data_IF_441005470997
#
_entry.id   IF_441005470997
#
_cell.length_a   1.000
_cell.length_b   1.000
_cell.length_c   1.000
_cell.angle_alpha   90.00
_cell.angle_beta   90.00
_cell.angle_gamma   90.00
#
_symmetry.space_group_name_H-M   'P 1'
#
loop_
_entity.id
_entity.type
_entity.pdbx_description
1 polymer ?
#
# COMPACT_ATOMS: atom_id res chain seq x y z
N UNK A 1 0.07 25.99 13.90
CA UNK A 1 -0.19 25.20 14.01
C UNK A 1 -0.24 24.17 12.43
N UNK A 2 -0.77 24.35 11.42
CA UNK A 2 -0.77 23.69 10.16
C UNK A 2 0.53 23.55 9.64
N UNK A 3 0.96 24.95 9.44
CA UNK A 3 2.25 25.01 9.01
C UNK A 3 3.51 24.39 9.90
N UNK A 4 3.40 24.39 11.02
CA UNK A 4 4.42 23.66 11.71
C UNK A 4 4.44 22.29 11.87
N UNK A 5 3.27 21.50 11.36
CA UNK A 5 3.13 20.63 10.55
C UNK A 5 3.85 19.86 10.03
N UNK A 6 3.63 20.77 8.66
CA UNK A 6 4.28 20.72 7.44
C UNK A 6 5.74 20.97 7.51
N UNK A 7 6.13 21.60 8.57
CA UNK A 7 7.81 21.48 8.55
C UNK A 7 8.44 20.26 9.77
N UNK A 8 7.87 20.42 10.70
CA UNK A 8 7.85 18.69 11.60
C UNK A 8 8.18 17.33 10.42
N UNK A 9 6.92 17.57 9.23
CA UNK A 9 7.38 16.61 8.14
C UNK A 9 8.38 16.65 7.27
N UNK A 10 8.80 17.33 6.97
CA UNK A 10 10.13 17.99 6.10
C UNK A 10 10.95 18.00 6.82
N UNK A 11 11.11 17.99 7.96
CA UNK A 11 12.63 17.96 8.71
C UNK A 11 12.49 16.24 9.00
N UNK A 12 11.41 15.71 9.50
CA UNK A 12 12.01 14.34 9.33
C UNK A 12 11.93 13.87 7.96
N UNK A 13 11.48 14.17 7.08
CA UNK A 13 11.69 13.67 5.34
C UNK A 13 13.28 13.69 5.61
N UNK A 14 13.69 15.01 5.70
CA UNK A 14 15.32 14.91 5.34
C UNK A 14 16.11 14.24 6.66
N UNK A 15 15.94 14.49 7.65
CA UNK A 15 16.79 13.26 8.46
C UNK A 15 16.38 12.08 8.16
N UNK A 16 15.61 11.16 7.86
CA UNK A 16 15.02 10.26 7.31
C UNK A 16 15.58 9.55 6.05
N UNK A 17 15.73 10.84 5.04
CA UNK A 17 16.19 10.04 3.75
C UNK A 17 17.82 10.74 3.78
N UNK A 18 18.11 11.36 4.45
CA UNK A 18 19.83 11.44 4.79
C UNK A 18 20.21 9.95 5.47
N UNK A 19 19.29 9.45 5.94
CA UNK A 19 20.12 8.28 6.79
C UNK A 19 20.34 7.11 5.69
N UNK A 20 19.92 7.29 4.20
CA UNK A 20 20.77 6.48 3.16
C UNK A 20 21.87 6.30 2.85
N UNK A 21 22.32 5.28 2.63
CA UNK A 21 23.50 4.73 2.17
C UNK A 21 23.50 4.24 0.78
N UNK A 22 24.82 4.94 -0.12
CA UNK A 22 24.53 4.68 -1.31
C UNK A 22 24.89 3.14 -1.76
N UNK A 23 25.16 2.43 -0.73
CA UNK A 23 25.27 1.06 -0.98
C UNK A 23 24.83 0.28 -0.84
N UNK A 24 23.36 0.47 -0.29
CA UNK A 24 21.76 0.02 -0.37
C UNK A 24 21.01 0.86 -1.30
N UNK A 25 21.13 1.92 -2.23
CA UNK A 25 20.29 2.41 -3.56
C UNK A 25 20.14 1.04 -4.62
N UNK A 26 20.69 0.00 -4.54
CA UNK A 26 20.16 -0.84 -5.88
C UNK A 26 19.13 -1.39 -5.14
N UNK A 27 19.21 -1.84 -3.30
CA UNK A 27 17.91 -2.85 -2.96
C UNK A 27 17.02 -1.62 -3.21
N UNK A 28 17.07 -0.30 -2.59
CA UNK A 28 15.73 0.50 -2.03
C UNK A 28 14.90 0.53 -3.96
N UNK A 29 15.97 0.98 -4.69
CA UNK A 29 15.43 0.94 -5.59
C UNK A 29 14.74 -0.47 -6.63
N UNK A 30 15.19 -1.59 -6.31
CA UNK A 30 14.57 -2.70 -6.25
C UNK A 30 13.46 -2.99 -5.34
N UNK A 31 13.16 -2.32 -4.63
CA UNK A 31 12.37 -2.84 -3.36
C UNK A 31 10.92 -1.22 -4.02
N UNK A 32 11.33 -0.56 -4.36
CA UNK A 32 10.13 0.71 -4.81
C UNK A 32 9.44 0.36 -5.91
N UNK A 33 10.37 -0.62 -7.04
CA UNK A 33 9.65 -1.09 -8.09
C UNK A 33 8.51 -1.92 -8.05
N UNK A 34 7.15 -1.75 -8.51
CA UNK A 34 6.02 -2.18 -8.76
C UNK A 34 5.98 -3.97 -9.00
N UNK A 35 7.07 -3.78 -10.21
CA UNK A 35 7.09 -5.58 -11.22
C UNK A 35 7.82 -6.16 -10.22
N UNK A 36 8.41 -5.89 -9.23
CA UNK A 36 9.22 -6.85 -8.76
C UNK A 36 8.14 -7.55 -7.09
N UNK A 37 6.78 -7.27 -7.27
CA UNK A 37 6.71 -7.80 -6.24
C UNK A 37 5.33 -8.52 -7.51
N UNK A 38 5.21 -8.91 -8.27
CA UNK A 38 4.33 -9.64 -9.09
C UNK A 38 4.46 -11.41 -8.20
N UNK A 39 5.84 -11.95 -8.07
CA UNK A 39 5.65 -13.52 -7.86
C UNK A 39 5.00 -13.18 -6.32
N UNK A 40 4.76 -11.89 -5.45
CA UNK A 40 3.78 -12.05 -3.96
C UNK A 40 2.44 -11.98 -4.93
N UNK A 41 1.61 -11.17 -5.78
CA UNK A 41 0.34 -11.10 -6.15
C UNK A 41 0.10 -12.59 -6.26
N UNK A 42 0.99 -12.93 -7.51
CA UNK A 42 0.74 -15.18 -7.45
C UNK A 42 0.51 -15.44 -6.11
N UNK A 43 1.59 -15.23 -5.37
CA UNK A 43 1.53 -16.28 -3.79
C UNK A 43 0.38 -15.98 -3.25
N UNK A 44 -0.64 -14.71 -3.28
CA UNK A 44 -1.97 -14.18 -2.56
C UNK A 44 -2.93 -15.02 -3.42
N UNK A 45 -3.09 -14.74 -5.06
CA UNK A 45 -3.62 -16.14 -5.25
C UNK A 45 -4.30 -17.41 -5.25
N UNK A 46 -2.67 -17.85 -5.48
CA UNK A 46 -2.42 -19.45 -4.99
C UNK A 46 -3.43 -19.45 -3.72
N UNK A 47 -2.69 -18.84 -2.21
CA UNK A 47 -3.33 -18.65 -1.21
C UNK A 47 -4.58 -18.93 -1.09
N UNK A 48 -5.14 -17.85 -2.12
CA UNK A 48 -7.08 -17.95 -2.06
C UNK A 48 -7.46 -18.93 -2.15
N UNK A 49 -7.04 -19.63 -3.60
CA UNK A 49 -7.33 -21.14 -3.77
C UNK A 49 -6.99 -22.26 -3.10
N UNK A 50 -5.79 -22.48 -2.50
CA UNK A 50 -5.90 -22.96 -1.43
C UNK A 50 -6.58 -23.12 -0.07
N UNK A 51 -7.09 -22.00 0.53
CA UNK A 51 -7.75 -21.87 1.43
C UNK A 51 -9.26 -22.13 0.94
N UNK A 52 -9.82 -21.71 -0.03
CA UNK A 52 -11.50 -21.40 -0.20
C UNK A 52 -11.62 -22.53 -1.26
N UNK A 53 -13.16 -23.21 -1.02
CA UNK A 53 -13.80 -23.52 -2.34
C UNK A 53 -13.77 -23.18 -3.46
N UNK A 54 -13.77 -23.29 -4.65
CA UNK A 54 -13.76 -23.14 -6.16
C UNK A 54 -14.57 -21.71 -6.22
N UNK A 55 -16.11 -21.72 -5.50
CA UNK A 55 -17.02 -20.51 -6.21
C UNK A 55 -16.18 -19.55 -5.23
N UNK A 56 -16.24 -19.97 -3.80
CA UNK A 56 -15.83 -18.85 -2.97
C UNK A 56 -14.22 -17.94 -3.17
N UNK A 57 -13.61 -19.05 -3.70
CA UNK A 57 -12.34 -18.26 -4.15
C UNK A 57 -12.50 -17.17 -5.16
N UNK A 58 -13.42 -17.45 -6.11
CA UNK A 58 -13.95 -16.49 -7.40
C UNK A 58 -14.12 -14.65 -5.97
N UNK A 59 -15.07 -15.26 -5.53
CA UNK A 59 -15.21 -14.18 -4.42
C UNK A 59 -14.51 -13.49 -4.05
N UNK A 60 -13.48 -14.20 -3.17
CA UNK A 60 -12.29 -13.73 -2.40
C UNK A 60 -11.41 -12.89 -3.35
N UNK A 61 -11.22 -13.35 -4.65
CA UNK A 61 -10.07 -13.37 -5.64
C UNK A 61 -10.90 -11.57 -6.39
N UNK A 62 -12.62 -11.87 -6.24
CA UNK A 62 -12.73 -10.32 -7.00
C UNK A 62 -12.39 -9.42 -5.64
N UNK A 63 -12.84 -9.81 -3.92
CA UNK A 63 -12.74 -8.57 -3.18
C UNK A 63 -11.25 -8.26 -3.22
N UNK A 64 -10.19 -9.14 -3.78
CA UNK A 64 -8.89 -8.89 -3.98
C UNK A 64 -8.38 -7.85 -4.74
N UNK A 65 -8.79 -8.26 -6.09
CA UNK A 65 -8.68 -7.13 -7.28
C UNK A 65 -9.47 -5.88 -6.80
N UNK A 66 -10.92 -5.74 -6.24
CA UNK A 66 -11.44 -4.87 -5.58
C UNK A 66 -10.86 -3.95 -4.58
N UNK A 67 -10.39 -4.23 -3.63
CA UNK A 67 -9.23 -3.82 -2.89
C UNK A 67 -8.31 -2.87 -3.35
N UNK A 68 -7.32 -3.45 -4.17
CA UNK A 68 -6.44 -2.82 -5.18
C UNK A 68 -6.82 -1.80 -6.22
N UNK A 69 -8.25 -1.88 -6.75
CA UNK A 69 -8.90 -0.96 -7.92
C UNK A 69 -9.46 0.73 -7.12
N UNK A 70 -9.99 0.18 -6.06
CA UNK A 70 -11.18 0.94 -5.24
C UNK A 70 -9.86 1.68 -4.73
N UNK A 71 -8.78 1.37 -4.19
CA UNK A 71 -7.74 2.07 -3.24
C UNK A 71 -7.09 3.08 -4.48
N UNK A 72 -6.74 2.28 -5.73
CA UNK A 72 -5.87 2.72 -6.88
C UNK A 72 -6.64 3.77 -6.96
N UNK A 73 -7.73 3.79 -7.46
CA UNK A 73 -9.11 5.04 -7.93
C UNK A 73 -9.15 6.68 -6.74
N UNK A 74 -9.10 5.86 -5.52
CA UNK A 74 -9.43 6.84 -3.98
C UNK A 74 -8.25 7.33 -4.22
N UNK A 75 -6.80 7.05 -3.72
CA UNK A 75 -6.12 7.74 -4.06
C UNK A 75 -5.53 9.04 -5.47
N UNK A 76 -5.83 8.55 -6.01
CA UNK A 76 -5.45 9.41 -7.67
C UNK A 76 -6.67 10.14 -7.27
N UNK A 77 -7.81 10.23 -6.62
CA UNK A 77 -9.04 11.47 -6.68
C UNK A 77 -8.00 12.50 -5.45
N UNK A 78 -7.81 11.85 -4.33
CA UNK A 78 -7.19 12.39 -3.62
C UNK A 78 -5.78 13.25 -3.74
N UNK A 79 -4.95 12.53 -4.20
CA UNK A 79 -3.74 13.59 -4.87
C UNK A 79 -4.34 14.61 -5.97
N UNK A 80 -5.10 14.66 -6.67
CA UNK A 80 -5.52 15.59 -7.76
C UNK A 80 -6.25 16.60 -6.66
N UNK A 81 -6.96 16.20 -5.97
CA UNK A 81 -7.58 17.35 -4.71
C UNK A 81 -6.47 17.86 -4.29
N UNK A 82 -6.11 17.28 -3.31
CA UNK A 82 -4.69 17.92 -2.76
C UNK A 82 -3.72 18.59 -3.40
N UNK A 83 -3.12 18.11 -4.24
CA UNK A 83 -2.03 18.59 -5.31
C UNK A 83 -0.89 18.87 -4.46
N UNK A 84 0.00 18.55 -3.40
CA UNK A 84 0.92 18.38 -2.78
C UNK A 84 2.39 17.90 -3.83
N UNK A 85 3.40 19.46 -4.07
CA UNK A 85 4.23 18.59 -4.53
C UNK A 85 5.34 17.99 -3.99
N UNK A 86 5.88 17.06 -4.53
CA UNK A 86 7.02 16.17 -4.02
C UNK A 86 8.23 16.49 -3.63
N UNK A 87 8.86 16.00 -2.71
CA UNK A 87 9.84 16.18 -2.31
C UNK A 87 11.30 17.00 -3.29
N UNK A 88 10.84 16.04 -4.04
CA UNK A 88 12.21 15.74 -5.13
C UNK A 88 11.77 16.99 -6.28
N UNK A 89 10.62 17.48 -6.28
CA UNK A 89 10.29 18.42 -6.94
C UNK A 89 9.98 19.97 -6.21
N UNK A 90 10.90 19.77 -4.98
CA UNK A 90 10.65 21.24 -4.16
C UNK A 90 12.14 21.53 -4.80
N UNK A 91 12.59 23.09 -4.81
CA UNK A 91 13.98 23.01 -5.41
C UNK A 91 14.66 23.25 -4.11
N UNK A 92 14.38 23.81 -2.94
CA UNK A 92 15.08 24.42 -1.79
C UNK A 92 15.40 23.04 -1.31
N UNK A 93 14.88 21.48 -1.49
CA UNK A 93 15.09 20.22 -0.82
C UNK A 93 16.27 20.04 -1.89
N UNK A 94 16.33 19.81 -3.06
CA UNK A 94 16.70 19.44 -4.31
C UNK A 94 18.61 19.02 -3.66
N UNK A 95 18.99 20.06 -2.67
CA UNK A 95 20.28 20.06 -2.98
C UNK A 95 20.70 19.57 -1.01
N UNK A 96 19.87 19.33 -0.91
CA UNK A 96 20.05 18.89 0.94
C UNK A 96 19.19 16.99 1.00
N UNK A 97 19.01 16.85 0.42
CA UNK A 97 18.13 15.19 -0.13
C UNK A 97 18.90 14.82 -1.51
N UNK A 98 18.98 12.75 -0.96
CA UNK A 98 19.27 12.41 -1.86
C UNK A 98 17.26 11.74 -3.29
N UNK A 99 17.77 12.05 -4.30
CA UNK A 99 16.63 11.99 -4.74
C UNK A 99 17.45 10.80 -5.60
N UNK A 100 16.76 9.42 -6.07
CA UNK A 100 16.62 7.79 -7.00
C UNK A 100 15.50 8.05 -7.74
N UNK A 101 14.67 8.64 -7.44
CA UNK A 101 13.57 8.59 -8.80
C UNK A 101 12.90 9.88 -8.50
N UNK A 102 12.28 10.31 -9.87
CA UNK A 102 12.06 11.76 -10.47
C UNK A 102 10.49 11.13 -10.77
N UNK A 103 9.58 11.09 -9.72
CA UNK A 103 7.87 11.01 -10.27
C UNK A 103 7.40 12.67 -10.33
N UNK A 104 6.55 12.58 -11.49
CA UNK A 104 6.38 13.47 -11.88
C UNK A 104 4.70 14.31 -11.45
N UNK A 105 4.20 13.08 -11.02
CA UNK A 105 2.57 13.24 -9.92
C UNK A 105 2.68 13.54 -8.67
N UNK A 106 1.44 14.12 -8.08
CA UNK A 106 1.11 14.58 -6.65
C UNK A 106 1.88 13.85 -5.83
N UNK A 107 2.27 14.03 -4.70
CA UNK A 107 2.60 13.31 -3.40
C UNK A 107 1.55 12.47 -2.53
N UNK A 108 0.63 13.76 -2.04
CA UNK A 108 0.13 13.11 -1.12
C UNK A 108 -1.60 12.50 -1.69
N UNK A 109 -1.98 11.57 -1.12
CA UNK A 109 -1.33 10.09 -0.02
C UNK A 109 -0.56 9.85 -1.11
N UNK A 110 0.68 8.38 -0.64
CA UNK A 110 1.53 7.66 -1.42
C UNK A 110 0.65 6.49 -2.05
N UNK A 111 0.59 6.13 -3.16
CA UNK A 111 -0.20 5.51 -4.04
C UNK A 111 0.02 3.66 -3.35
N UNK A 112 1.46 3.80 -3.26
CA UNK A 112 2.35 2.55 -3.13
C UNK A 112 1.77 1.79 -1.70
N UNK A 113 2.44 2.97 -0.78
CA UNK A 113 1.64 2.31 0.02
C UNK A 113 0.17 2.07 0.70
N UNK A 114 -0.59 3.21 0.04
CA UNK A 114 -1.80 3.10 -0.38
C UNK A 114 -2.69 1.44 -0.72
N UNK A 115 -2.33 0.92 -1.56
CA UNK A 115 -2.59 -0.09 -2.33
C UNK A 115 -1.89 -1.15 -1.93
N UNK A 116 -0.17 -1.09 -1.32
CA UNK A 116 0.25 -2.69 -0.57
C UNK A 116 -0.15 -2.63 0.30
N UNK A 117 -0.55 -1.54 1.12
CA UNK A 117 -1.13 -1.98 2.87
C UNK A 117 -2.94 -2.42 2.49
N UNK A 118 -3.64 -1.93 1.62
CA UNK A 118 -5.35 -2.41 1.37
C UNK A 118 -5.04 -3.81 1.15
N UNK A 119 -4.06 -4.12 -0.03
CA UNK A 119 -4.22 -5.65 -0.85
C UNK A 119 -4.09 -6.25 0.75
N UNK A 120 -2.50 -6.14 1.42
CA UNK A 120 -2.18 -7.45 2.55
C UNK A 120 -3.17 -6.68 3.71
N UNK A 121 -3.70 -5.66 3.79
CA UNK A 121 -4.89 -6.07 5.43
C UNK A 121 -5.77 -6.77 4.90
N UNK A 122 -6.75 -6.85 3.56
CA UNK A 122 -7.49 -7.78 3.08
C UNK A 122 -6.86 -8.84 2.98
N UNK A 123 -5.79 -9.13 2.54
CA UNK A 123 -5.46 -10.78 2.49
C UNK A 123 -5.15 -11.33 4.15
N UNK A 124 -4.80 -11.13 4.84
CA UNK A 124 -4.70 -11.21 5.89
C UNK A 124 -5.66 -11.30 6.67
N UNK A 125 -6.95 -10.32 6.80
CA UNK A 125 -8.03 -10.44 7.19
C UNK A 125 -8.81 -12.14 6.58
N UNK A 126 -8.65 -11.75 5.29
CA UNK A 126 -9.18 -13.21 4.59
C UNK A 126 -8.33 -14.61 5.22
N UNK A 127 -6.92 -14.12 5.38
CA UNK A 127 -6.89 -16.10 5.39
C UNK A 127 -6.49 -16.00 6.88
N UNK A 128 -6.16 -15.05 8.23
CA UNK A 128 -5.82 -15.53 9.26
C UNK A 128 -6.51 -16.22 10.37
N UNK A 129 -7.69 -16.64 9.62
CA UNK A 129 -8.39 -17.51 10.28
C UNK A 129 -7.82 -19.22 10.22
N UNK A 130 -7.50 -19.41 8.54
CA UNK A 130 -6.73 -20.29 8.19
C UNK A 130 -4.96 -20.49 8.67
N UNK A 131 -4.49 -19.54 7.99
CA UNK A 131 -2.81 -19.63 8.19
C UNK A 131 -2.44 -18.32 9.42
N UNK A 132 -2.44 -19.03 9.87
CA UNK A 132 -1.79 -17.97 11.54
C UNK A 132 -0.53 -16.83 11.21
N UNK A 133 0.42 -17.12 10.15
CA UNK A 133 1.56 -16.98 9.56
C UNK A 133 1.59 -15.54 8.70
N UNK A 134 0.40 -15.81 7.78
CA UNK A 134 0.01 -14.47 6.71
C UNK A 134 0.18 -13.27 7.60
N UNK A 135 0.57 -12.48 8.94
CA UNK A 135 0.64 -11.31 9.25
C UNK A 135 1.94 -11.35 8.89
N UNK A 136 3.00 -12.00 8.66
CA UNK A 136 4.19 -11.54 8.10
C UNK A 136 4.43 -10.61 6.27
N UNK A 137 2.82 -10.70 5.99
CA UNK A 137 3.03 -10.18 4.58
C UNK A 137 2.66 -8.44 4.96
N UNK A 138 2.63 -8.11 6.30
CA UNK A 138 3.15 -6.27 6.32
C UNK A 138 4.18 -6.35 6.45
N UNK A 139 5.21 -7.10 6.44
CA UNK A 139 6.81 -6.43 6.04
C UNK A 139 6.85 -6.12 4.21
N UNK A 140 5.94 -6.41 3.42
CA UNK A 140 5.88 -5.90 2.15
C UNK A 140 5.77 -4.38 2.24
N UNK A 141 4.01 -4.09 2.90
CA UNK A 141 3.95 -2.71 2.66
C UNK A 141 5.00 -1.55 3.52
N UNK A 142 5.15 -1.72 4.47
CA UNK A 142 6.52 -1.36 5.85
C UNK A 142 7.89 -1.05 4.77
N UNK A 143 8.16 -2.01 4.03
CA UNK A 143 9.55 -1.84 3.38
C UNK A 143 9.13 -1.37 2.11
N UNK A 144 8.35 -1.05 1.23
CA UNK A 144 7.57 -0.65 0.12
C UNK A 144 7.06 0.97 0.35
N UNK A 145 6.79 1.10 1.79
CA UNK A 145 6.53 2.88 2.27
C UNK A 145 8.34 3.51 2.72
N UNK A 146 8.63 2.72 3.06
CA UNK A 146 10.35 3.22 3.79
C UNK A 146 11.01 3.46 2.17
N UNK A 147 10.78 2.57 1.42
CA UNK A 147 11.40 2.80 0.41
C UNK A 147 11.45 4.45 -0.34
N UNK A 148 9.95 4.27 -0.47
CA UNK A 148 9.44 5.81 -0.98
C UNK A 148 9.99 7.20 -0.44
N UNK A 149 10.50 7.15 1.18
CA UNK A 149 11.09 8.47 1.90
C UNK A 149 12.58 8.12 1.21
N UNK A 150 12.92 6.91 0.91
CA UNK A 150 14.79 6.06 0.84
C UNK A 150 14.65 7.38 -0.72
N UNK A 151 14.10 6.75 -1.57
CA UNK A 151 14.56 7.24 -2.86
C UNK A 151 13.99 9.04 -2.92
N UNK A 152 13.49 9.57 -1.83
CA UNK A 152 13.51 10.85 -2.07
C UNK A 152 12.17 11.48 -2.72
N UNK A 153 11.23 10.57 -2.32
CA UNK A 153 9.73 10.93 -3.65
C UNK A 153 8.08 11.11 -3.03
N UNK A 154 8.36 11.07 -1.03
CA UNK A 154 7.11 10.69 -0.51
C UNK A 154 8.02 11.73 1.00
N UNK A 155 6.89 12.12 1.44
CA UNK A 155 6.88 12.69 3.03
C UNK A 155 6.07 11.25 4.04
N UNK A 156 6.97 11.49 5.23
CA UNK A 156 6.15 10.70 6.29
C UNK A 156 4.71 10.37 6.34
N UNK A 157 4.12 12.04 6.41
CA UNK A 157 2.90 12.10 6.58
C UNK A 157 1.92 11.36 5.44
N UNK A 158 2.63 11.32 4.11
CA UNK A 158 1.97 10.95 3.12
C UNK A 158 1.87 9.47 2.68
N UNK A 159 2.66 8.60 3.43
CA UNK A 159 2.76 7.07 3.84
C UNK A 159 1.88 6.46 4.86
N UNK A 160 1.92 7.75 6.09
CA UNK A 160 0.76 7.21 7.23
C UNK A 160 -0.44 8.01 6.77
N UNK A 161 -0.78 8.65 6.06
CA UNK A 161 -2.09 9.04 5.55
C UNK A 161 -2.71 7.51 4.46
N UNK A 162 -1.33 7.55 3.59
CA UNK A 162 -1.76 6.05 2.79
C UNK A 162 -2.17 5.10 2.86
N UNK A 163 -1.39 4.17 4.42
CA UNK A 163 -1.21 3.53 5.34
C UNK A 163 -3.00 3.19 5.47
N UNK A 164 -3.35 4.18 6.00
CA UNK A 164 -4.23 4.26 6.46
C UNK A 164 -5.79 5.01 5.73
N UNK A 165 -5.55 5.37 4.80
CA UNK A 165 -6.66 5.15 3.52
C UNK A 165 -6.22 2.76 3.14
N UNK A 166 -5.93 2.97 3.08
CA UNK A 166 -5.83 1.57 2.73
C UNK A 166 -6.43 0.27 3.19
N UNK A 167 -6.09 1.06 4.98
CA UNK A 167 -6.71 -0.25 5.64
C UNK A 167 -7.88 0.08 5.41
N UNK A 168 -8.55 1.03 5.44
CA UNK A 168 -9.85 1.68 5.98
C UNK A 168 -10.87 0.88 4.81
N UNK A 169 -10.33 0.86 3.43
CA UNK A 169 -10.47 0.17 2.12
C UNK A 169 -10.90 -0.87 1.98
N UNK A 170 -9.16 -1.45 2.70
CA UNK A 170 -9.57 -3.05 2.57
C UNK A 170 -10.64 -4.00 3.80
N UNK A 171 -10.59 -3.24 4.92
CA UNK A 171 -11.67 -3.55 5.99
C UNK A 171 -13.48 -3.24 5.42
N UNK A 172 -13.70 -2.64 4.58
CA UNK A 172 -15.12 -2.20 3.91
C UNK A 172 -15.14 -3.24 2.79
N UNK A 173 -13.88 -3.82 1.95
CA UNK A 173 -14.30 -4.49 0.64
C UNK A 173 -14.39 -6.09 1.76
N UNK A 174 -13.19 -6.51 3.02
CA UNK A 174 -13.56 -7.51 3.68
C UNK A 174 -15.00 -7.33 4.27
N UNK A 175 -15.77 -7.03 4.85
CA UNK A 175 -16.29 -7.28 5.48
C UNK A 175 -17.44 -7.53 4.55
N UNK A 176 -17.61 -6.72 2.92
CA UNK A 176 -18.53 -6.90 2.06
C UNK A 176 -18.52 -8.43 1.24
N UNK A 177 -17.06 -9.22 1.08
CA UNK A 177 -16.89 -10.14 0.59
C UNK A 177 -17.33 -11.14 1.88
N UNK A 178 -16.91 -11.09 3.25
CA UNK A 178 -17.29 -11.52 4.33
C UNK A 178 -18.80 -12.32 4.25
N UNK A 179 -19.49 -10.89 3.77
CA UNK A 179 -21.32 -11.25 3.80
C UNK A 179 -21.85 -12.04 2.61
N UNK A 180 -20.62 -11.63 1.47
CA UNK A 180 -20.83 -12.51 0.26
C UNK A 180 -21.10 -13.92 0.52
N UNK A 181 -19.60 -14.43 0.95
CA UNK A 181 -19.48 -15.65 1.71
C UNK A 181 -20.83 -16.24 2.36
N UNK A 182 -21.13 -15.67 3.56
CA UNK A 182 -22.12 -16.44 4.58
C UNK A 182 -23.24 -16.56 3.61
N UNK A 183 -23.83 -15.66 2.70
CA UNK A 183 -25.22 -16.21 1.88
C UNK A 183 -24.63 -17.26 0.73
N UNK A 184 -23.63 -16.90 0.32
CA UNK A 184 -23.39 -18.44 -0.86
C UNK A 184 -23.60 -19.75 -0.07
N UNK A 185 -23.14 -19.83 1.48
CA UNK A 185 -22.94 -20.70 2.06
C UNK A 185 -24.55 -21.74 2.42
N UNK A 186 -25.19 -20.52 2.58
CA UNK A 186 -26.76 -21.01 3.04
C UNK A 186 -27.51 -21.42 1.92
N UNK A 187 -27.21 -20.91 0.62
CA UNK A 187 -28.13 -20.89 -0.69
C UNK A 187 -27.21 -22.80 -0.76
N UNK A 188 -26.31 -23.27 -0.42
CA UNK A 188 -25.70 -24.80 -0.59
C UNK A 188 -26.59 -25.67 0.44
N UNK A 189 -26.81 -24.97 1.51
CA UNK A 189 -27.52 -25.93 2.49
C UNK A 189 -29.39 -26.07 2.47
N UNK A 190 -29.45 -25.38 1.34
CA UNK A 190 -30.96 -25.13 1.21
C UNK A 190 -31.15 -25.99 -0.54
N UNK A 191 -30.61 -26.72 -0.92
CA UNK A 191 -30.10 -27.33 -1.85
C UNK A 191 -29.86 -29.02 -1.70
#
# INVERSE_FOLDING_TARGET
>A
MFEQLKEWDRELFIYLNGLGIERFDSFWIFITQEENWIPLYIIFIILIFLAYKKKQAFIVLIGFLCSFLVTFGVTRFIKASVARVRPNNVESLQEVIRILQEPTYYSFVSGHTSTSMAITTFMVLILRHRYKWVYIFYLWPILFATSRVYVGVHYPSDLAAGAFVGVIIAIIIYKICKKMLARGDREFDEL
#
